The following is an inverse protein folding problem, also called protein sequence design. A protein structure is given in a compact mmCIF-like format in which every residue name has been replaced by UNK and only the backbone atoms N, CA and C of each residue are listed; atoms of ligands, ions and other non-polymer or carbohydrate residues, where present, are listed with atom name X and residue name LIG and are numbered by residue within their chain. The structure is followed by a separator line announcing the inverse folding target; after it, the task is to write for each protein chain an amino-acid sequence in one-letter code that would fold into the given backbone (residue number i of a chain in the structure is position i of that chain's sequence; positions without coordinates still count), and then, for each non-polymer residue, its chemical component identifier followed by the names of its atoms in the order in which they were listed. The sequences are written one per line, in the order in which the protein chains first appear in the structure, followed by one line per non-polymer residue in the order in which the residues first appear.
data_IF_985166930263
#
_entry.id   IF_985166930263
#
_cell.length_a   1.000
_cell.length_b   1.000
_cell.length_c   1.000
_cell.angle_alpha   90.00
_cell.angle_beta   90.00
_cell.angle_gamma   90.00
#
_symmetry.space_group_name_H-M   'P 1'
#
loop_
_entity.id
_entity.type
_entity.pdbx_description
1 polymer ?
#
# COMPACT_ATOMS: atom_id res chain seq x y z
N UNK A 1 24.23 16.75 28.46
CA UNK A 1 24.50 15.58 27.83
C UNK A 1 23.77 15.19 26.49
N UNK A 2 24.98 14.97 25.65
CA UNK A 2 24.67 14.59 24.13
C UNK A 2 23.98 12.75 24.50
N UNK A 3 22.57 12.59 24.11
CA UNK A 3 21.72 11.56 23.81
C UNK A 3 22.33 11.20 22.14
N UNK A 4 23.13 10.17 21.76
CA UNK A 4 23.37 9.65 20.67
C UNK A 4 22.20 8.74 20.05
N UNK A 5 21.67 9.51 19.75
CA UNK A 5 20.49 8.92 18.87
C UNK A 5 21.31 8.33 17.61
N UNK A 6 21.98 6.70 17.66
CA UNK A 6 22.15 6.29 16.35
C UNK A 6 21.14 6.58 15.30
N UNK A 7 20.66 7.15 14.35
CA UNK A 7 19.60 7.14 13.64
C UNK A 7 19.74 5.41 12.85
N UNK A 8 18.77 4.68 13.09
CA UNK A 8 18.65 3.24 12.38
C UNK A 8 17.84 3.46 10.99
N UNK A 9 18.41 2.37 10.01
CA UNK A 9 17.63 2.67 8.56
C UNK A 9 16.14 2.26 9.07
N UNK A 10 15.22 3.49 8.23
CA UNK A 10 14.10 3.44 7.91
C UNK A 10 13.73 2.74 6.64
N UNK A 11 14.15 3.07 5.79
CA UNK A 11 13.86 2.76 4.67
C UNK A 11 15.40 2.69 3.41
N UNK A 12 14.85 1.67 2.78
CA UNK A 12 16.49 0.83 2.11
C UNK A 12 15.86 1.21 0.29
N UNK A 13 16.74 1.63 -0.27
CA UNK A 13 16.21 1.64 -2.02
C UNK A 13 17.69 1.16 -2.33
N UNK A 14 17.44 0.12 -2.84
CA UNK A 14 18.27 -1.06 -3.61
C UNK A 14 18.86 -0.52 -4.88
N UNK A 15 19.83 -0.88 -5.18
CA UNK A 15 20.48 -0.56 -7.28
C UNK A 15 19.56 -1.31 -8.01
N UNK A 16 19.17 -2.18 -7.37
CA UNK A 16 18.37 -3.28 -8.32
C UNK A 16 16.32 -2.26 -8.57
N UNK A 17 16.20 -1.59 -7.85
CA UNK A 17 14.26 -1.16 -7.39
C UNK A 17 14.01 -1.18 -6.43
N UNK A 18 14.22 -2.25 -5.55
CA UNK A 18 13.47 -2.83 -4.24
C UNK A 18 13.99 -1.64 -3.17
N UNK A 19 12.61 -1.69 -2.73
CA UNK A 19 12.85 -0.37 -1.80
C UNK A 19 11.66 -1.28 -0.23
N UNK A 20 12.68 -1.47 0.78
CA UNK A 20 12.68 -1.82 2.13
C UNK A 20 11.89 -0.64 2.82
N UNK A 21 11.18 -0.78 3.55
CA UNK A 21 10.25 -0.16 4.60
C UNK A 21 10.37 -0.71 6.11
N UNK A 22 11.66 -0.85 7.13
CA UNK A 22 11.59 -1.67 8.33
C UNK A 22 12.74 -2.74 8.02
N UNK A 23 12.94 -2.65 6.77
CA UNK A 23 14.38 -3.81 6.25
C UNK A 23 15.47 -3.14 5.52
N UNK A 24 16.38 -3.74 5.57
CA UNK A 24 17.69 -2.96 4.40
C UNK A 24 17.98 -4.44 3.56
N UNK A 25 17.51 -5.76 3.69
CA UNK A 25 17.31 -6.69 2.53
C UNK A 25 15.59 -6.92 1.82
N UNK A 26 15.28 -6.10 1.25
CA UNK A 26 14.20 -6.19 0.33
C UNK A 26 14.19 -7.31 -0.46
N UNK A 27 12.92 -8.23 -0.42
CA UNK A 27 13.19 -9.14 -1.42
C UNK A 27 11.97 -9.12 -2.35
N UNK A 28 11.25 -8.11 -2.36
CA UNK A 28 10.50 -7.58 -3.43
C UNK A 28 10.28 -6.19 -4.03
N UNK A 29 9.83 -5.79 -4.94
CA UNK A 29 10.39 -4.21 -5.30
C UNK A 29 9.45 -3.08 -3.99
N UNK A 30 8.23 -3.79 -3.41
CA UNK A 30 7.99 -3.55 -2.24
C UNK A 30 8.12 -4.08 -0.97
N UNK A 31 8.66 -4.01 0.00
CA UNK A 31 8.77 -5.04 1.07
C UNK A 31 8.62 -4.22 2.75
N UNK A 32 7.69 -4.14 2.97
CA UNK A 32 7.22 -3.48 4.27
C UNK A 32 7.44 -4.71 5.36
N UNK A 33 8.59 -4.24 6.15
CA UNK A 33 8.83 -5.12 7.85
C UNK A 33 7.58 -4.58 8.70
N UNK A 34 6.73 -4.79 8.55
CA UNK A 34 5.48 -4.39 9.32
C UNK A 34 4.11 -5.03 9.59
N UNK A 35 3.21 -5.12 10.38
CA UNK A 35 2.42 -5.59 10.82
C UNK A 35 1.05 -4.64 10.13
N UNK A 36 1.08 -3.55 9.19
CA UNK A 36 0.31 -2.85 8.69
C UNK A 36 0.87 -1.71 7.78
N UNK A 37 -0.14 -1.74 6.50
CA UNK A 37 -0.11 -0.51 5.62
C UNK A 37 -1.39 0.12 5.89
N UNK A 38 -0.98 1.41 5.78
CA UNK A 38 -2.18 2.47 5.48
C UNK A 38 -2.46 3.26 4.53
N UNK A 39 -3.16 3.04 3.84
CA UNK A 39 -3.83 4.30 2.74
C UNK A 39 -4.99 5.38 3.51
N UNK A 40 -4.44 6.65 3.54
CA UNK A 40 -4.98 7.39 4.64
C UNK A 40 -6.19 7.92 3.88
N UNK A 41 -6.78 7.91 2.53
CA UNK A 41 -7.43 9.05 2.43
C UNK A 41 -8.64 7.30 1.70
N UNK A 42 -9.84 7.53 2.38
CA UNK A 42 -10.86 6.86 1.82
C UNK A 42 -11.46 7.63 0.36
N UNK A 43 -11.57 6.07 -0.69
CA UNK A 43 -12.27 5.91 -2.17
C UNK A 43 -13.16 5.26 -2.50
N UNK A 44 -14.46 5.94 -2.81
CA UNK A 44 -15.42 5.18 -3.27
C UNK A 44 -15.52 5.25 -5.06
N UNK A 45 -15.19 4.14 -5.78
CA UNK A 45 -15.28 4.60 -6.83
C UNK A 45 -16.92 4.97 -7.60
N UNK A 46 -16.83 5.90 -8.39
CA UNK A 46 -17.88 6.45 -8.75
C UNK A 46 -18.86 5.50 -9.38
N UNK A 47 -18.65 4.11 -9.91
CA UNK A 47 -19.48 3.20 -10.53
C UNK A 47 -18.60 2.52 -10.90
N UNK A 48 -19.00 1.04 -11.16
CA UNK A 48 -18.14 -0.50 -11.70
C UNK A 48 -17.40 0.02 -12.96
N UNK A 49 -17.48 0.92 -13.60
CA UNK A 49 -16.87 1.30 -14.94
C UNK A 49 -15.88 2.81 -14.59
N UNK A 50 -16.01 3.16 -13.72
CA UNK A 50 -15.10 4.84 -13.32
C UNK A 50 -13.83 3.75 -13.76
N UNK A 51 -13.17 5.75 -14.03
CA UNK A 51 -11.63 5.59 -14.37
C UNK A 51 -10.39 5.49 -13.37
N UNK A 52 -10.10 3.89 -14.16
CA UNK A 52 -8.89 3.32 -13.03
C UNK A 52 -7.92 2.88 -13.97
N UNK A 53 -6.47 2.82 -13.78
CA UNK A 53 -5.50 1.99 -14.24
C UNK A 53 -5.93 0.46 -13.30
N UNK A 54 -5.50 -0.60 -14.01
CA UNK A 54 -5.03 -1.81 -13.46
C UNK A 54 -4.03 -1.73 -12.45
N UNK A 55 -4.39 -2.07 -11.21
CA UNK A 55 -3.87 -2.43 -10.33
C UNK A 55 -4.08 -1.11 -9.22
N UNK A 56 -4.76 -0.57 -9.19
CA UNK A 56 -5.34 0.67 -8.21
C UNK A 56 -6.20 -0.04 -7.41
N UNK A 57 -5.80 -0.08 -6.29
CA UNK A 57 -6.19 -0.62 -4.94
C UNK A 57 -7.23 0.56 -4.01
N UNK A 58 -8.36 0.93 -3.62
CA UNK A 58 -9.18 1.64 -3.02
C UNK A 58 -9.97 1.17 -1.94
N UNK A 59 -10.90 1.89 -0.79
CA UNK A 59 -11.47 1.26 0.37
C UNK A 59 -11.87 2.55 0.82
N UNK A 60 -13.14 2.03 0.88
CA UNK A 60 -13.82 3.07 1.86
C UNK A 60 -14.60 1.45 3.00
N UNK A 61 -15.50 2.24 4.02
CA UNK A 61 -16.15 1.52 5.43
C UNK A 61 -16.55 0.30 4.75
N UNK A 62 -17.22 -0.01 4.02
CA UNK A 62 -17.91 -1.23 3.75
C UNK A 62 -16.78 -2.09 2.18
N UNK A 63 -15.94 -1.17 1.72
CA UNK A 63 -15.19 -2.32 0.75
C UNK A 63 -13.76 -1.82 0.03
N UNK A 64 -13.10 -3.12 0.21
CA UNK A 64 -12.29 -2.44 -0.49
C UNK A 64 -12.12 -3.19 -2.24
N UNK A 65 -11.86 -1.70 -2.66
CA UNK A 65 -12.12 -2.13 -4.52
C UNK A 65 -10.32 -2.00 -5.15
N UNK A 66 -10.46 -2.80 -6.03
CA UNK A 66 -9.26 -3.02 -7.29
C UNK A 66 -9.73 -3.05 -8.86
N UNK A 67 -9.21 -2.23 -9.52
CA UNK A 67 -8.94 -1.90 -10.24
C UNK A 67 -8.64 -3.31 -11.06
N UNK A 68 -9.28 -4.22 -11.80
CA UNK A 68 -8.84 -5.65 -11.96
C UNK A 68 -8.88 -5.23 -14.29
N UNK A 69 -8.97 -4.23 -14.34
CA UNK A 69 -8.52 -3.87 -16.07
C UNK A 69 -9.27 -2.25 -15.90
N UNK A 70 -8.48 -1.59 -17.31
CA UNK A 70 -8.96 -0.39 -17.17
C UNK A 70 -10.66 0.05 -17.36
N UNK A 71 -10.86 0.62 -16.05
CA UNK A 71 -12.16 1.19 -15.86
C UNK A 71 -13.15 0.35 -15.75
N UNK A 72 -12.68 -0.90 -15.12
CA UNK A 72 -12.91 -1.84 -14.28
C UNK A 72 -12.81 -1.98 -12.96
N UNK A 73 -13.53 -1.90 -12.34
CA UNK A 73 -13.93 -1.88 -10.40
C UNK A 73 -14.42 -3.58 -10.22
N UNK A 74 -13.51 -4.31 -9.37
CA UNK A 74 -13.90 -5.26 -8.43
C UNK A 74 -14.20 -4.87 -7.22
N UNK A 75 -15.24 -5.27 -5.95
CA UNK A 75 -14.74 -5.33 -5.10
C UNK A 75 -15.25 -6.50 -3.97
N UNK A 76 -14.32 -6.15 -2.65
CA UNK A 76 -14.94 -7.22 -1.48
C UNK A 76 -15.39 -6.59 -0.29
N UNK A 77 -16.37 -6.89 -0.04
CA UNK A 77 -17.14 -6.65 1.42
C UNK A 77 -16.33 -6.68 2.99
N UNK A 78 -16.09 -5.59 3.27
CA UNK A 78 -15.34 -5.01 4.73
C UNK A 78 -16.35 -6.03 5.63
N UNK A 79 -16.27 -7.20 6.33
CA UNK A 79 -17.37 -7.49 7.61
C UNK A 79 -16.95 -7.23 8.70
N UNK A 80 -17.63 -6.98 9.62
CA UNK A 80 -17.40 -6.89 11.09
C UNK A 80 -17.24 -8.25 11.48
N UNK A 81 -16.05 -8.29 12.64
CA UNK A 81 -15.53 -8.96 13.16
C UNK A 81 -16.05 -9.18 14.47
#
# INVERSE_FOLDING_TARGET
GTVSNSPSTKMTILGNGNVGIGTITPTNLLDVNGDTIRLRTSRTPASSSATCNAGEIVWDADFVYVCVATNTWKRSAISTW
#
